data_IF_309559925461
#
_entry.id   IF_309559925461
#
_cell.length_a   1.000
_cell.length_b   1.000
_cell.length_c   1.000
_cell.angle_alpha   90.00
_cell.angle_beta   90.00
_cell.angle_gamma   90.00
#
_symmetry.space_group_name_H-M   'P 1'
#
loop_
_entity.id
_entity.type
_entity.pdbx_description
1 polymer ?
#
# COMPACT_ATOMS: atom_id res chain seq x y z
N UNK A 1 12.09 11.45 -23.47
CA UNK A 1 10.75 11.99 -22.61
C UNK A 1 11.53 11.91 -21.25
N UNK A 2 12.00 13.09 -20.84
CA UNK A 2 13.39 12.95 -19.52
C UNK A 2 12.34 12.37 -18.30
N UNK A 3 12.79 11.83 -17.67
CA UNK A 3 12.43 11.55 -16.31
C UNK A 3 12.89 11.56 -14.98
N UNK A 4 12.80 13.02 -14.79
CA UNK A 4 13.47 13.49 -13.51
C UNK A 4 12.50 13.80 -12.59
N UNK A 5 12.55 13.19 -11.25
CA UNK A 5 11.63 13.43 -9.79
C UNK A 5 12.26 14.63 -9.04
N UNK A 6 11.66 15.67 -9.42
CA UNK A 6 12.19 16.77 -8.16
C UNK A 6 11.45 16.76 -6.91
N UNK A 7 12.07 16.62 -6.29
CA UNK A 7 12.10 16.56 -4.87
C UNK A 7 11.94 18.07 -4.16
N UNK A 8 10.47 18.79 -4.36
CA UNK A 8 10.25 20.22 -3.94
C UNK A 8 10.16 19.64 -2.80
N UNK A 9 10.68 20.04 -1.47
CA UNK A 9 10.87 19.69 0.05
C UNK A 9 10.83 21.82 0.07
N UNK A 10 10.22 22.72 0.52
CA UNK A 10 10.63 24.11 0.20
C UNK A 10 9.26 24.51 1.76
N UNK A 11 10.25 25.18 2.14
CA UNK A 11 9.22 25.80 3.34
C UNK A 11 8.37 26.83 2.78
N UNK A 12 6.93 26.94 3.13
CA UNK A 12 6.43 27.73 2.39
C UNK A 12 6.54 29.02 1.85
N UNK A 13 7.81 29.71 2.50
CA UNK A 13 8.05 31.13 2.18
C UNK A 13 8.77 31.03 0.58
N UNK A 14 9.30 29.93 0.36
CA UNK A 14 9.49 29.65 -0.40
C UNK A 14 8.75 29.31 -1.94
N UNK A 15 7.48 28.34 -1.83
CA UNK A 15 6.99 28.72 -2.42
C UNK A 15 5.74 29.76 -3.01
N UNK A 16 6.02 30.77 -2.15
CA UNK A 16 4.98 32.00 -2.94
C UNK A 16 6.48 32.29 -3.79
N UNK A 17 7.65 32.78 -3.37
CA UNK A 17 8.31 32.97 -4.71
C UNK A 17 8.50 32.18 -6.07
N UNK A 18 8.35 30.76 -5.74
CA UNK A 18 8.26 29.96 -6.92
C UNK A 18 6.60 30.08 -7.99
N UNK A 19 6.05 30.67 -7.13
CA UNK A 19 4.35 30.87 -7.90
C UNK A 19 4.54 32.01 -8.40
N UNK A 20 4.97 33.16 -8.05
CA UNK A 20 5.43 34.35 -8.65
C UNK A 20 6.26 34.19 -9.74
N UNK A 21 7.62 33.55 -9.46
CA UNK A 21 8.45 33.52 -11.01
C UNK A 21 7.95 32.90 -11.78
N UNK A 22 6.58 31.74 -12.02
CA UNK A 22 6.26 31.18 -12.68
C UNK A 22 4.64 32.20 -13.22
N UNK A 23 4.08 32.50 -12.51
CA UNK A 23 3.23 33.73 -12.84
C UNK A 23 3.85 34.69 -13.74
N UNK A 24 4.61 35.41 -13.53
CA UNK A 24 5.64 36.69 -14.09
C UNK A 24 6.36 35.80 -15.18
N UNK A 25 6.06 34.78 -15.80
CA UNK A 25 7.16 33.80 -16.86
C UNK A 25 8.42 34.00 -16.53
N UNK A 26 8.71 34.38 -15.47
CA UNK A 26 11.00 34.26 -15.15
C UNK A 26 11.02 32.28 -15.17
N UNK A 27 10.06 31.45 -14.75
CA UNK A 27 10.23 29.87 -14.80
C UNK A 27 9.06 29.76 -15.77
N UNK A 28 9.47 29.05 -16.79
CA UNK A 28 8.43 28.43 -17.91
C UNK A 28 8.72 26.87 -18.27
N UNK A 29 7.73 26.12 -17.81
CA UNK A 29 7.31 25.00 -18.13
C UNK A 29 6.27 24.23 -19.02
N UNK A 30 6.91 24.47 -20.19
CA UNK A 30 6.34 24.59 -21.39
C UNK A 30 6.12 23.02 -21.90
N UNK A 31 4.95 22.19 -22.19
CA UNK A 31 4.92 20.86 -22.23
C UNK A 31 5.63 19.57 -21.59
N UNK A 32 5.05 19.92 -20.53
CA UNK A 32 5.26 19.24 -19.04
C UNK A 32 4.70 18.67 -18.44
N UNK A 33 4.68 17.09 -18.27
CA UNK A 33 3.09 16.29 -17.39
C UNK A 33 3.60 16.43 -16.15
N UNK A 34 3.24 17.26 -14.49
CA UNK A 34 3.86 17.21 -13.45
C UNK A 34 2.80 16.01 -13.15
N UNK A 35 3.60 15.16 -11.99
CA UNK A 35 2.64 14.23 -10.88
C UNK A 35 3.01 14.73 -9.43
N UNK A 36 1.66 14.73 -8.69
CA UNK A 36 2.07 15.03 -7.44
C UNK A 36 1.46 13.63 -6.49
N UNK A 37 2.48 13.25 -6.08
CA UNK A 37 2.20 12.40 -5.38
C UNK A 37 2.53 12.28 -3.82
N UNK A 38 1.74 11.53 -3.03
CA UNK A 38 1.62 11.30 -1.40
C UNK A 38 1.45 13.09 -1.08
N UNK A 39 -0.13 13.61 -1.58
CA UNK A 39 -0.20 14.82 -1.64
C UNK A 39 -1.22 15.07 -0.40
N UNK A 40 -1.16 14.14 0.57
CA UNK A 40 -1.81 14.40 1.39
C UNK A 40 -0.91 14.19 2.98
N UNK A 41 0.22 13.54 2.53
CA UNK A 41 1.19 14.14 3.29
C UNK A 41 2.03 15.00 3.50
N UNK A 42 1.86 16.04 2.24
CA UNK A 42 2.87 17.40 2.55
C UNK A 42 2.62 18.66 3.51
N UNK A 43 3.47 19.06 4.14
CA UNK A 43 3.74 19.61 5.07
C UNK A 43 3.25 21.36 5.08
N UNK A 44 3.13 21.19 3.58
CA UNK A 44 2.41 22.45 3.15
C UNK A 44 1.02 22.74 3.13
N UNK A 45 0.63 24.18 3.20
CA UNK A 45 -0.76 23.99 3.41
C UNK A 45 -1.66 23.96 2.02
N UNK A 46 -2.73 22.60 1.87
CA UNK A 46 -3.48 22.76 0.71
C UNK A 46 -3.93 23.92 -0.19
N UNK A 47 -4.12 25.20 0.44
CA UNK A 47 -4.20 26.39 -0.37
C UNK A 47 -2.86 26.34 -1.23
N UNK A 48 -1.40 26.37 -0.52
CA UNK A 48 -0.83 26.51 -0.70
C UNK A 48 -0.38 26.35 -2.38
N UNK A 49 -0.39 24.22 -2.05
CA UNK A 49 -0.03 23.39 -2.73
C UNK A 49 -1.08 23.27 -3.89
N UNK A 50 -2.26 23.81 -4.02
CA UNK A 50 -3.37 23.98 -5.12
C UNK A 50 -2.96 25.10 -6.18
N UNK A 51 -2.66 25.78 -5.01
CA UNK A 51 -2.27 27.45 -6.20
C UNK A 51 -1.00 26.93 -6.80
N UNK A 52 0.50 26.85 -6.18
CA UNK A 52 1.28 25.94 -7.25
C UNK A 52 0.59 25.17 -8.29
N UNK A 53 0.00 23.82 -8.33
CA UNK A 53 -0.83 23.43 -9.36
C UNK A 53 -1.19 24.00 -10.46
N UNK A 54 -2.18 25.08 -9.95
CA UNK A 54 -3.01 25.80 -10.91
C UNK A 54 -2.04 27.27 -11.81
N UNK A 55 -1.01 27.32 -10.81
CA UNK A 55 -0.21 28.32 -11.73
C UNK A 55 0.42 27.29 -12.95
N UNK A 56 0.68 26.06 -12.52
CA UNK A 56 1.23 24.99 -13.40
C UNK A 56 0.70 24.83 -14.11
N UNK A 57 -0.44 24.66 -13.90
CA UNK A 57 -1.73 24.23 -15.39
C UNK A 57 -1.85 24.98 -16.21
N UNK A 58 -1.97 26.29 -15.62
CA UNK A 58 -2.09 27.71 -16.04
C UNK A 58 -0.79 28.06 -17.45
N UNK A 59 0.06 27.17 -17.58
CA UNK A 59 1.14 26.46 -18.05
C UNK A 59 0.57 26.67 -19.92
N UNK A 60 1.26 26.73 -20.92
CA UNK A 60 1.40 26.16 -22.18
C UNK A 60 1.49 24.95 -22.47
N UNK A 61 0.61 24.00 -22.92
CA UNK A 61 0.42 22.66 -23.03
C UNK A 61 0.84 21.76 -21.78
N UNK A 62 0.68 22.20 -20.29
CA UNK A 62 1.36 21.63 -19.30
C UNK A 62 0.05 20.65 -18.81
N UNK A 63 0.40 20.01 -18.31
CA UNK A 63 -0.64 18.82 -17.85
C UNK A 63 -0.25 18.68 -16.05
N UNK A 64 -1.22 18.88 -15.08
CA UNK A 64 -0.97 18.17 -13.88
C UNK A 64 -2.00 17.12 -13.29
N UNK A 65 -1.63 16.18 -12.47
CA UNK A 65 -2.07 15.56 -12.02
C UNK A 65 -1.69 14.89 -10.60
N UNK A 66 -2.66 15.16 -9.75
CA UNK A 66 -2.48 15.02 -8.70
C UNK A 66 -3.06 13.26 -7.70
N UNK A 67 -2.39 12.53 -7.00
CA UNK A 67 -2.79 11.17 -6.66
C UNK A 67 -2.32 11.60 -4.86
N UNK A 68 -3.61 10.99 -4.25
CA UNK A 68 -4.02 11.50 -3.13
C UNK A 68 -5.46 10.31 -1.97
N UNK A 69 -4.79 10.62 -0.69
CA UNK A 69 -5.58 9.86 -0.77
C UNK A 69 -6.99 10.57 0.21
N UNK A 70 -7.80 11.02 -0.54
CA UNK A 70 -8.84 12.02 -0.20
C UNK A 70 -9.51 11.71 1.27
N UNK A 71 -9.91 10.66 1.45
CA UNK A 71 -10.24 10.19 2.88
C UNK A 71 -9.93 10.34 3.83
N UNK A 72 -8.26 10.41 3.89
CA UNK A 72 -7.23 10.86 5.06
C UNK A 72 -7.10 12.32 4.91
N UNK A 73 -7.32 12.83 4.02
CA UNK A 73 -7.55 15.02 3.71
C UNK A 73 -8.88 15.05 4.72
N UNK A 74 -9.96 14.85 3.90
CA UNK A 74 -11.45 15.08 5.21
C UNK A 74 -11.23 14.01 6.30
N UNK A 75 -10.94 13.39 7.04
CA UNK A 75 -10.49 13.10 8.29
C UNK A 75 -10.23 14.07 8.97
N UNK A 76 -9.19 15.04 8.35
CA UNK A 76 -8.21 16.25 9.06
C UNK A 76 -8.97 17.44 9.36
N UNK A 77 -9.02 18.15 10.75
CA UNK A 77 -9.45 19.32 10.94
C UNK A 77 -9.64 20.19 9.53
N UNK A 78 -8.31 20.16 8.34
CA UNK A 78 -8.06 21.65 7.54
C UNK A 78 -9.43 20.92 6.34
N UNK A 79 -9.41 19.95 6.13
CA UNK A 79 -10.55 19.38 5.15
C UNK A 79 -11.28 20.40 4.08
N UNK A 80 -11.62 21.54 5.24
CA UNK A 80 -12.59 22.15 4.05
C UNK A 80 -11.93 23.36 3.50
N UNK A 81 -10.94 23.30 3.92
CA UNK A 81 -9.74 24.32 3.35
C UNK A 81 -9.43 23.62 1.75
N UNK A 82 -9.35 22.00 1.63
CA UNK A 82 -8.95 21.23 0.74
C UNK A 82 -10.01 21.41 -0.32
N UNK A 83 -11.37 21.32 0.29
CA UNK A 83 -12.23 21.42 -0.92
C UNK A 83 -12.70 21.86 -1.32
N UNK A 84 -12.61 23.43 -0.76
CA UNK A 84 -12.58 24.69 -1.59
C UNK A 84 -11.49 25.39 -2.70
N UNK A 85 -10.59 24.39 -2.15
CA UNK A 85 -9.51 25.15 -3.42
C UNK A 85 -10.15 23.56 -4.78
N UNK A 86 -10.02 22.49 -3.94
CA UNK A 86 -10.13 21.40 -4.72
C UNK A 86 -10.78 21.24 -6.26
N UNK A 87 -12.11 22.38 -5.72
CA UNK A 87 -13.59 22.59 -6.81
C UNK A 87 -12.91 24.00 -7.77
N UNK A 88 -11.93 25.05 -7.55
CA UNK A 88 -11.20 25.69 -8.12
C UNK A 88 -10.23 24.99 -9.38
N UNK A 89 -9.36 24.14 -8.96
CA UNK A 89 -8.07 23.76 -9.57
C UNK A 89 -8.57 22.49 -10.27
N UNK A 90 -9.20 21.31 -9.46
CA UNK A 90 -8.99 20.01 -10.16
C UNK A 90 -10.26 19.44 -11.09
N UNK A 91 -10.12 19.39 -12.27
CA UNK A 91 -11.24 19.69 -13.20
C UNK A 91 -11.89 18.86 -13.66
N UNK A 92 -11.15 17.40 -13.17
CA UNK A 92 -11.15 15.89 -13.03
C UNK A 92 -10.60 15.21 -12.03
N UNK A 93 -11.51 14.05 -11.03
CA UNK A 93 -11.19 13.74 -10.07
C UNK A 93 -11.63 12.06 -10.77
N UNK A 94 -11.14 11.34 -10.87
CA UNK A 94 -11.29 9.42 -10.84
C UNK A 94 -10.68 9.25 -9.47
N UNK A 95 -11.56 8.34 -9.20
CA UNK A 95 -11.67 7.15 -8.33
C UNK A 95 -10.57 6.11 -8.73
N UNK A 96 -9.95 5.56 -8.03
CA UNK A 96 -9.11 4.80 -8.26
C UNK A 96 -9.45 3.08 -7.37
N UNK A 97 -10.61 2.54 -7.58
CA UNK A 97 -11.04 1.28 -7.04
C UNK A 97 -10.75 0.11 -7.74
N UNK A 98 -9.74 -0.75 -6.35
CA UNK A 98 -8.89 -1.83 -6.72
C UNK A 98 -10.33 -3.14 -6.53
N UNK A 99 -9.97 -3.31 -7.66
CA UNK A 99 -10.62 -4.89 -7.76
C UNK A 99 -9.41 -5.99 -7.21
N UNK A 100 -9.28 -6.51 -6.07
CA UNK A 100 -7.95 -7.87 -5.70
C UNK A 100 -8.26 -7.84 -6.34
N UNK A 101 -8.70 -9.08 -7.46
CA UNK A 101 -8.49 -9.76 -8.05
C UNK A 101 -7.73 -9.59 -9.51
N UNK A 102 -7.80 -8.61 -10.00
CA UNK A 102 -6.77 -7.91 -10.91
C UNK A 102 -5.23 -7.23 -10.37
N UNK A 103 -5.58 -6.92 -9.34
CA UNK A 103 -4.03 -6.70 -8.47
C UNK A 103 -3.14 -7.76 -8.31
N UNK A 104 -4.06 -9.16 -7.39
CA UNK A 104 -3.19 -10.67 -7.55
C UNK A 104 -2.30 -10.44 -8.21
N UNK A 105 -3.11 -10.95 -9.17
CA UNK A 105 -1.99 -11.52 -10.47
C UNK A 105 -1.09 -10.22 -10.77
N UNK A 106 -1.03 -9.25 -10.78
CA UNK A 106 0.06 -8.07 -10.70
C UNK A 106 1.22 -8.24 -9.89
N UNK A 107 0.77 -8.35 -8.53
CA UNK A 107 1.41 -8.48 -7.39
C UNK A 107 2.35 -9.70 -7.69
N UNK A 108 1.46 -10.96 -7.73
CA UNK A 108 2.55 -12.38 -7.93
C UNK A 108 3.35 -12.10 -8.98
N UNK A 109 3.01 -11.78 -10.35
CA UNK A 109 3.93 -11.56 -11.32
C UNK A 109 5.48 -10.60 -10.85
N UNK A 110 4.88 -8.88 -10.45
CA UNK A 110 6.18 -8.77 -9.43
C UNK A 110 6.60 -8.65 -8.66
N UNK A 111 6.07 -9.75 -7.93
CA UNK A 111 7.07 -10.72 -6.44
C UNK A 111 8.36 -11.55 -7.14
N UNK A 112 8.43 -12.38 -8.10
CA UNK A 112 9.46 -13.00 -8.54
C UNK A 112 9.90 -13.89 -7.46
N UNK A 113 8.46 -14.77 -6.61
CA UNK A 113 8.85 -16.09 -6.03
C UNK A 113 9.29 -17.28 -6.67
N UNK A 114 9.81 -17.75 -5.57
CA UNK A 114 9.80 -19.34 -6.28
C UNK A 114 8.94 -20.06 -6.90
N UNK A 115 9.14 -20.54 -8.16
CA UNK A 115 7.64 -21.27 -9.00
C UNK A 115 7.44 -22.12 -8.06
N UNK A 116 7.75 -22.73 -6.86
CA UNK A 116 6.90 -23.75 -6.17
C UNK A 116 5.88 -22.71 -5.35
N UNK A 117 6.44 -21.68 -4.80
CA UNK A 117 5.54 -20.95 -3.76
C UNK A 117 4.72 -20.17 -4.85
N UNK A 118 5.39 -19.69 -5.92
CA UNK A 118 4.17 -18.89 -6.74
C UNK A 118 3.14 -19.95 -6.96
N UNK A 119 3.23 -20.80 -7.54
CA UNK A 119 2.44 -21.61 -7.85
C UNK A 119 1.19 -21.97 -6.55
N UNK A 120 1.85 -22.46 -5.88
CA UNK A 120 1.16 -23.02 -4.61
C UNK A 120 0.06 -21.38 -3.80
N UNK A 121 0.74 -20.05 -3.71
CA UNK A 121 0.10 -18.86 -3.96
C UNK A 121 -0.90 -18.57 -4.75
N UNK A 122 -0.70 -18.79 -5.92
CA UNK A 122 -1.77 -18.92 -7.19
C UNK A 122 -2.87 -20.08 -6.81
N UNK A 123 -2.35 -21.26 -6.61
CA UNK A 123 -3.77 -22.18 -6.16
C UNK A 123 -4.80 -21.75 -4.97
N UNK A 124 -3.86 -20.71 -3.98
CA UNK A 124 -4.75 -20.54 -3.00
C UNK A 124 -5.53 -19.03 -2.93
N UNK A 125 -5.27 -18.41 -4.02
CA UNK A 125 -5.66 -16.59 -4.42
C UNK A 125 -7.37 -16.44 -3.40
N UNK A 126 -8.17 -17.58 -3.35
CA UNK A 126 -9.25 -17.25 -3.03
C UNK A 126 -8.96 -16.99 -1.55
N UNK A 127 -8.55 -18.10 -0.97
CA UNK A 127 -7.94 -17.81 0.77
C UNK A 127 -7.48 -16.60 1.10
N UNK A 128 -6.50 -16.00 -0.07
CA UNK A 128 -5.49 -15.30 0.25
C UNK A 128 -6.81 -13.80 0.34
N UNK A 129 -7.75 -13.91 -0.78
CA UNK A 129 -8.55 -12.69 -1.21
C UNK A 129 -9.27 -12.48 0.53
N UNK A 130 -10.39 -13.72 0.67
CA UNK A 130 -11.03 -13.76 1.30
C UNK A 130 -10.41 -13.82 2.90
N UNK A 131 -9.33 -13.70 3.12
CA UNK A 131 -8.72 -13.46 4.46
C UNK A 131 -8.31 -11.93 4.52
N UNK A 132 -8.06 -11.37 3.07
CA UNK A 132 -7.97 -9.81 3.34
C UNK A 132 -9.35 -8.98 3.90
N UNK A 133 -10.36 -9.28 2.93
CA UNK A 133 -11.59 -9.04 2.79
C UNK A 133 -11.89 -9.05 4.21
N UNK A 134 -11.99 -10.06 4.78
CA UNK A 134 -12.27 -10.49 6.48
C UNK A 134 -11.78 -9.62 7.37
N UNK A 135 -10.52 -9.08 6.80
CA UNK A 135 -9.95 -8.08 7.89
C UNK A 135 -9.91 -6.95 7.35
N UNK A 136 -10.52 -6.56 6.93
CA UNK A 136 -10.72 -5.10 6.15
C UNK A 136 -9.67 -4.47 5.66
N UNK A 137 -8.72 -5.61 5.26
CA UNK A 137 -7.25 -4.88 4.35
C UNK A 137 -7.41 -4.91 3.09
N UNK A 138 -6.62 -3.54 2.70
CA UNK A 138 -6.79 -2.88 1.14
C UNK A 138 -5.62 -2.55 1.22
N UNK A 139 -4.83 -2.87 2.23
CA UNK A 139 -3.20 -2.48 1.78
C UNK A 139 -2.36 -3.25 0.95
N UNK A 140 -2.19 -3.21 -0.32
CA UNK A 140 -1.17 -3.88 -1.20
C UNK A 140 0.54 -4.29 -0.84
N UNK A 141 0.58 -3.26 -0.14
CA UNK A 141 1.90 -3.56 0.41
C UNK A 141 2.31 -4.71 1.47
N UNK A 142 0.74 -4.25 2.29
CA UNK A 142 0.98 -5.77 3.53
C UNK A 142 0.50 -6.74 2.37
N UNK A 143 0.17 -6.92 1.61
CA UNK A 143 -0.06 -8.25 0.57
C UNK A 143 1.12 -8.79 0.36
N UNK A 144 1.58 -8.03 -0.27
CA UNK A 144 3.02 -7.99 -0.70
C UNK A 144 4.61 -8.40 0.46
N UNK A 145 4.19 -7.89 1.32
CA UNK A 145 4.83 -7.84 2.31
C UNK A 145 4.55 -9.69 3.10
N UNK A 146 3.75 -10.02 3.13
CA UNK A 146 2.73 -11.16 3.53
C UNK A 146 3.36 -12.25 2.89
N UNK A 147 3.04 -12.42 1.43
CA UNK A 147 3.95 -13.44 0.65
C UNK A 147 4.95 -13.39 0.54
N UNK A 148 6.27 -12.50 0.51
CA UNK A 148 7.28 -12.54 0.88
C UNK A 148 7.77 -13.19 1.85
N UNK A 149 7.14 -12.81 2.78
CA UNK A 149 7.21 -13.75 4.69
C UNK A 149 7.20 -14.83 4.36
N UNK A 150 5.76 -15.18 3.88
CA UNK A 150 5.84 -16.60 3.56
C UNK A 150 6.63 -17.49 2.87
N UNK A 151 7.17 -17.14 1.59
CA UNK A 151 8.22 -17.31 0.85
C UNK A 151 9.58 -17.79 1.83
N UNK A 152 10.50 -16.75 2.60
CA UNK A 152 11.14 -16.77 3.41
C UNK A 152 11.03 -17.80 4.53
N UNK A 153 9.75 -18.46 5.29
CA UNK A 153 8.98 -19.11 5.81
C UNK A 153 9.38 -20.53 5.54
N UNK A 154 8.70 -20.60 4.18
CA UNK A 154 8.42 -22.03 3.55
C UNK A 154 10.17 -22.12 3.37
N UNK A 155 11.50 -21.57 3.08
CA UNK A 155 12.62 -21.92 2.67
C UNK A 155 13.33 -22.06 4.04
N UNK A 156 12.92 -21.65 5.29
CA UNK A 156 13.56 -21.72 6.65
C UNK A 156 12.90 -23.13 7.14
N UNK A 157 11.79 -23.64 6.72
CA UNK A 157 10.94 -24.45 7.00
C UNK A 157 11.30 -26.17 6.41
N UNK A 158 12.18 -25.55 4.51
CA UNK A 158 12.15 -26.75 4.24
C UNK A 158 14.36 -26.99 4.53
N UNK A 159 14.57 -26.01 5.20
CA UNK A 159 16.06 -26.32 4.92
C UNK A 159 16.17 -27.32 6.32
N UNK A 160 15.06 -26.66 7.72
CA UNK A 160 14.92 -27.31 9.30
C UNK A 160 14.84 -29.05 8.85
N UNK A 161 13.43 -28.72 8.19
CA UNK A 161 12.76 -30.07 7.79
C UNK A 161 14.11 -31.52 7.40
N UNK A 162 14.68 -30.94 6.16
CA UNK A 162 15.84 -31.92 5.48
C UNK A 162 16.95 -31.74 6.45
N UNK A 163 17.12 -30.84 6.98
CA UNK A 163 18.23 -31.18 8.38
C UNK A 163 18.56 -32.55 9.12
N UNK A 164 17.24 -32.35 9.55
CA UNK A 164 16.67 -33.32 10.34
C UNK A 164 15.77 -34.80 10.06
N UNK A 165 15.66 -34.78 8.53
CA UNK A 165 15.07 -35.84 8.26
C UNK A 165 13.77 -35.62 8.47
N UNK A 166 13.04 -35.10 8.74
CA UNK A 166 11.52 -34.94 8.87
C UNK A 166 10.90 -34.78 7.82
N UNK A 167 9.53 -35.59 7.65
CA UNK A 167 8.91 -35.36 6.60
C UNK A 167 7.78 -35.04 7.17
N UNK A 168 6.82 -33.69 5.82
CA UNK A 168 5.37 -33.01 6.17
C UNK A 168 4.05 -33.57 5.86
N UNK A 169 3.71 -34.69 7.11
CA UNK A 169 2.40 -35.58 6.40
C UNK A 169 1.19 -34.16 5.96
N UNK A 170 0.29 -34.41 4.83
CA UNK A 170 -0.20 -33.35 4.31
C UNK A 170 0.10 -31.93 4.24
N UNK A 171 1.18 -31.98 3.76
CA UNK A 171 1.77 -30.77 2.60
C UNK A 171 1.10 -29.76 2.73
N UNK A 172 -0.21 -29.62 1.84
CA UNK A 172 -0.80 -28.65 1.34
C UNK A 172 -1.76 -28.27 2.68
N UNK A 173 -2.26 -28.52 3.40
CA UNK A 173 -3.03 -28.62 4.32
C UNK A 173 -1.83 -27.19 5.56
N UNK A 174 -0.67 -27.53 5.68
CA UNK A 174 0.57 -27.49 6.29
C UNK A 174 0.76 -25.66 5.91
N UNK A 175 1.03 -25.74 4.50
CA UNK A 175 1.48 -24.89 3.70
C UNK A 175 0.49 -24.02 4.04
N UNK A 176 -0.89 -23.99 3.79
CA UNK A 176 -2.34 -23.33 3.79
C UNK A 176 -2.27 -22.30 5.00
N UNK A 177 -2.25 -23.19 6.26
CA UNK A 177 -2.54 -22.58 7.80
C UNK A 177 -1.10 -22.03 7.85
N UNK A 178 0.09 -22.30 7.34
CA UNK A 178 1.37 -20.95 7.34
C UNK A 178 1.04 -19.64 6.38
N UNK A 179 0.48 -19.95 5.50
CA UNK A 179 0.09 -18.82 4.55
C UNK A 179 -1.41 -17.75 5.43
N UNK A 180 -2.05 -18.39 5.68
CA UNK A 180 -3.00 -17.81 6.78
C UNK A 180 -2.38 -16.75 8.01
N UNK A 181 -1.49 -17.42 8.61
CA UNK A 181 -0.74 -16.95 9.80
C UNK A 181 0.14 -15.93 9.08
N UNK A 182 0.86 -16.04 8.42
CA UNK A 182 1.74 -15.12 7.17
C UNK A 182 0.92 -13.60 7.20
N UNK A 183 -0.60 -14.08 6.44
CA UNK A 183 -0.72 -13.04 6.39
C UNK A 183 -2.01 -12.27 7.63
N UNK A 184 -2.47 -12.75 8.11
CA UNK A 184 -2.91 -12.43 10.02
C UNK A 184 -1.53 -11.44 10.48
N UNK A 185 -0.46 -12.12 10.55
CA UNK A 185 0.94 -11.26 10.97
C UNK A 185 0.99 -9.89 10.73
N UNK A 186 0.61 -9.85 9.03
CA UNK A 186 1.10 -9.40 8.37
C UNK A 186 0.13 -8.22 8.70
N UNK A 187 -0.92 -8.48 8.33
CA UNK A 187 -2.02 -7.31 8.66
C UNK A 187 -1.80 -6.21 9.83
N UNK A 188 -1.40 -7.46 11.32
CA UNK A 188 -1.84 -6.70 12.73
C UNK A 188 -0.20 -5.79 12.71
N UNK A 189 0.63 -6.23 12.38
CA UNK A 189 2.08 -5.65 12.04
C UNK A 189 1.72 -4.35 11.57
N UNK A 190 1.37 -4.43 9.77
CA UNK A 190 1.51 -3.22 9.00
C UNK A 190 0.10 -2.27 9.29
N UNK A 191 -1.12 -2.59 9.46
CA UNK A 191 -2.08 -1.84 9.00
C UNK A 191 -2.76 -1.68 10.48
N UNK A 192 -2.32 -2.59 11.60
CA UNK A 192 -2.96 -2.21 13.06
C UNK A 192 -2.05 -1.76 13.75
N UNK A 193 -0.55 -1.50 13.04
CA UNK A 193 0.55 -0.94 13.84
C UNK A 193 0.92 -2.10 15.30
N UNK A 194 0.33 -3.08 15.17
CA UNK A 194 0.74 -3.80 16.51
C UNK A 194 2.31 -3.52 16.67
N UNK A 195 2.55 -3.55 18.17
CA UNK A 195 3.81 -3.45 18.09
C UNK A 195 4.71 -5.32 18.11
N UNK A 196 5.47 -5.87 17.53
CA UNK A 196 6.01 -7.26 18.05
C UNK A 196 6.48 -7.42 19.55
N UNK A 197 6.52 -6.75 20.36
CA UNK A 197 6.81 -7.06 21.68
C UNK A 197 5.78 -6.57 22.37
N UNK A 198 4.48 -6.01 21.46
CA UNK A 198 2.95 -5.65 22.20
C UNK A 198 2.04 -7.03 21.99
N UNK A 199 2.61 -8.02 20.91
CA UNK A 199 1.71 -9.46 20.86
C UNK A 199 1.42 -9.99 21.42
N UNK A 200 0.77 -9.54 22.47
CA UNK A 200 0.05 -10.60 23.34
C UNK A 200 -0.30 -11.81 22.72
N UNK A 201 0.14 -13.30 22.57
CA UNK A 201 -0.78 -14.30 21.76
C UNK A 201 -2.07 -14.30 22.27
N UNK A 202 -3.22 -13.84 23.46
CA UNK A 202 -4.10 -13.71 23.86
C UNK A 202 -4.89 -12.96 22.40
N UNK A 203 -3.96 -11.76 21.81
CA UNK A 203 -4.99 -10.43 21.61
C UNK A 203 -4.50 -11.26 19.60
N UNK A 204 -3.64 -12.81 19.16
CA UNK A 204 -3.32 -13.17 18.64
C UNK A 204 -4.41 -14.54 18.57
N UNK A 205 -4.83 -14.66 19.81
CA UNK A 205 -6.11 -15.83 20.06
C UNK A 205 -7.38 -14.99 18.98
N UNK A 206 -7.10 -13.74 19.77
CA UNK A 206 -8.62 -13.32 19.94
C UNK A 206 -8.94 -12.77 17.94
N UNK A 207 -7.85 -12.87 17.44
CA UNK A 207 -7.50 -12.84 15.87
C UNK A 207 -7.80 -14.39 15.70
N UNK A 208 -8.00 -15.40 16.43
CA UNK A 208 -7.88 -16.62 16.27
C UNK A 208 -9.65 -16.75 16.52
N UNK A 209 -10.33 -16.09 17.28
CA UNK A 209 -11.88 -16.11 17.68
C UNK A 209 -12.63 -15.59 15.92
N UNK A 210 -12.20 -14.52 15.43
CA UNK A 210 -12.81 -14.48 14.25
C UNK A 210 -12.45 -15.87 12.88
N UNK A 211 -12.81 -16.59 13.67
CA UNK A 211 -12.77 -17.93 12.74
C UNK A 211 -11.66 -18.60 11.65
N UNK A 212 -10.59 -17.89 11.79
CA UNK A 212 -9.29 -18.11 11.15
C UNK A 212 -8.83 -19.48 10.76
N UNK A 213 -8.87 -20.03 12.24
CA UNK A 213 -8.34 -21.51 12.32
C UNK A 213 -9.77 -22.60 12.61
N UNK A 214 -9.60 -23.24 11.41
CA UNK A 214 -10.60 -24.72 11.72
C UNK A 214 -9.84 -25.17 12.98
N UNK A 215 -10.60 -25.75 14.00
CA UNK A 215 -10.76 -26.19 14.91
C UNK A 215 -9.52 -27.59 15.17
N UNK A 216 -9.52 -28.03 13.80
CA UNK A 216 -8.78 -29.40 13.62
C UNK A 216 -7.31 -29.76 14.12
N UNK A 217 -7.22 -30.15 14.86
CA UNK A 217 -6.27 -30.29 15.91
C UNK A 217 -5.09 -30.50 15.70
N UNK A 218 -4.14 -29.40 15.70
CA UNK A 218 -2.86 -29.51 16.43
C UNK A 218 -2.59 -29.92 17.34
N UNK A 219 -2.49 -30.81 17.99
CA UNK A 219 -1.52 -31.08 19.33
C UNK A 219 -0.26 -30.94 19.08
N UNK A 220 0.87 -30.71 19.77
CA UNK A 220 1.73 -30.36 19.22
C UNK A 220 2.39 -31.30 20.96
N UNK A 221 2.80 -32.48 20.47
CA UNK A 221 3.57 -33.17 21.66
C UNK A 221 5.46 -32.86 21.62
#
# INVERSE_FOLDING_TARGET
MLRGSISLCPKGEKINSIIADITSGVISFENYIFCFDDFERSTITYSELLGLIDSLAGQTNTKTMIVVNEEYIISRKNAQDYLKFKEKVVGLTINFENEMDEIFENILNGLKLKSNVSQFVQDNKDLIIETFERLESKNIRTLKFALKRFEELCKKIEEHICDKGYSINNRNNFWGIMLKRCINMSIALKDMKMNTNEIKWEEVEKLQEYNCIDKTGFQWE
#
